data_IF_686890612209
#
_entry.id   IF_686890612209
#
_cell.length_a   1.000
_cell.length_b   1.000
_cell.length_c   1.000
_cell.angle_alpha   90.00
_cell.angle_beta   90.00
_cell.angle_gamma   90.00
#
_symmetry.space_group_name_H-M   'P 1'
#
loop_
_entity.id
_entity.type
_entity.pdbx_description
1 polymer ?
#
# COMPACT_ATOMS: atom_id res chain seq x y z
N UNK A 1 -12.71 3.64 3.00
CA UNK A 1 -12.61 3.31 1.26
C UNK A 1 -13.12 1.80 0.47
N UNK A 2 -13.01 2.40 -0.53
CA UNK A 2 -13.41 0.41 -1.04
C UNK A 2 -12.44 -0.45 -0.97
N UNK A 3 -11.12 0.32 -0.98
CA UNK A 3 -10.05 -1.18 -0.71
C UNK A 3 -10.15 -1.63 1.03
N UNK A 4 -10.76 -1.08 1.84
CA UNK A 4 -11.04 -2.29 2.98
C UNK A 4 -11.81 -2.89 2.87
N UNK A 5 -12.67 -3.34 2.06
CA UNK A 5 -13.50 -4.49 1.86
C UNK A 5 -13.17 -5.28 0.65
N UNK A 6 -12.16 -4.99 -0.04
CA UNK A 6 -11.45 -5.19 -1.15
C UNK A 6 -10.70 -6.18 -0.94
N UNK A 7 -10.40 -7.68 -1.43
CA UNK A 7 -9.16 -8.35 -1.18
C UNK A 7 -8.17 -7.92 -2.45
N UNK A 8 -7.34 -7.84 -2.06
CA UNK A 8 -6.00 -7.65 -2.69
C UNK A 8 -4.85 -7.83 -2.15
N UNK A 9 -3.45 -7.94 -3.00
CA UNK A 9 -2.40 -8.52 -2.98
C UNK A 9 -1.03 -7.03 -3.06
N UNK A 10 -0.71 -7.08 -2.20
CA UNK A 10 0.54 -5.60 -1.88
C UNK A 10 1.92 -6.17 -2.23
N UNK A 11 2.74 -5.86 -3.44
CA UNK A 11 4.11 -6.03 -3.78
C UNK A 11 4.83 -4.81 -3.17
N UNK A 12 6.08 -4.87 -2.22
CA UNK A 12 6.15 -3.54 -1.77
C UNK A 12 7.77 -4.09 -2.24
N UNK A 13 8.12 -2.72 -2.68
CA UNK A 13 9.64 -2.40 -3.31
C UNK A 13 10.41 -1.62 -2.51
N UNK A 14 11.73 -1.31 -2.07
CA UNK A 14 12.48 -0.65 -1.43
C UNK A 14 13.95 -0.53 -2.57
N UNK A 15 13.92 0.74 -3.20
CA UNK A 15 15.04 1.18 -3.61
C UNK A 15 15.17 0.13 -4.99
N UNK A 16 13.92 -0.34 -6.05
CA UNK A 16 13.69 -1.15 -6.78
C UNK A 16 13.61 -2.51 -6.52
N UNK A 17 14.16 -2.98 -5.53
CA UNK A 17 14.39 -4.76 -4.62
C UNK A 17 13.04 -4.68 -3.67
N UNK A 18 12.63 -5.90 -4.03
CA UNK A 18 11.28 -6.68 -3.66
C UNK A 18 11.56 -6.26 -1.70
N UNK A 19 10.50 -6.02 -0.96
CA UNK A 19 11.08 -6.14 0.18
C UNK A 19 10.38 -7.05 1.19
N UNK A 20 8.79 -6.80 0.58
CA UNK A 20 7.63 -7.01 1.59
C UNK A 20 6.79 -7.51 0.19
N UNK A 21 5.60 -8.99 1.13
CA UNK A 21 4.93 -9.06 0.05
C UNK A 21 3.78 -8.79 1.14
N UNK A 22 2.40 -8.29 1.25
CA UNK A 22 0.91 -8.70 1.58
C UNK A 22 0.05 -9.29 0.68
N UNK A 23 -0.65 -10.34 1.39
CA UNK A 23 -2.43 -10.90 0.78
C UNK A 23 -2.92 -10.42 1.76
N UNK A 24 -3.89 -9.33 1.60
CA UNK A 24 -5.12 -8.96 2.47
C UNK A 24 -6.30 -9.95 1.42
N UNK A 25 -7.05 -10.71 2.37
CA UNK A 25 -8.11 -11.29 2.25
C UNK A 25 -9.17 -11.00 3.32
N UNK A 26 -10.70 -11.20 2.80
CA UNK A 26 -11.70 -10.95 3.74
C UNK A 26 -11.39 -11.38 5.39
N UNK A 27 -10.85 -12.18 5.92
CA UNK A 27 -10.41 -12.65 7.09
C UNK A 27 -8.98 -12.83 7.83
N UNK A 28 -7.99 -12.48 6.82
CA UNK A 28 -6.44 -12.75 7.15
C UNK A 28 -5.43 -11.63 6.59
N UNK A 29 -4.72 -11.28 7.05
CA UNK A 29 -3.37 -10.68 6.34
C UNK A 29 -2.25 -11.75 6.86
N UNK A 30 -1.79 -11.88 5.27
CA UNK A 30 -0.85 -12.89 4.87
C UNK A 30 0.34 -11.91 4.54
N UNK A 31 1.48 -11.91 5.65
CA UNK A 31 2.99 -11.35 5.11
C UNK A 31 3.89 -12.26 4.85
N UNK A 32 4.60 -11.97 3.47
CA UNK A 32 6.00 -12.58 2.66
C UNK A 32 6.88 -12.09 2.76
N UNK A 33 7.87 -12.45 3.63
CA UNK A 33 9.48 -12.00 3.77
C UNK A 33 10.45 -12.87 3.19
N UNK A 34 11.22 -12.71 2.18
CA UNK A 34 11.93 -13.46 2.00
C UNK A 34 11.70 -14.92 1.29
N UNK A 35 10.52 -15.21 1.05
CA UNK A 35 9.90 -16.35 0.44
C UNK A 35 9.07 -17.43 1.59
N UNK A 36 9.06 -16.53 3.04
CA UNK A 36 8.32 -16.85 4.17
C UNK A 36 7.13 -16.56 4.04
N UNK A 37 6.43 -16.84 4.77
CA UNK A 37 4.97 -16.14 4.59
C UNK A 37 4.54 -16.32 5.98
N UNK A 38 3.80 -15.58 6.79
CA UNK A 38 3.43 -15.86 8.52
C UNK A 38 1.65 -14.89 7.97
N UNK A 39 0.85 -15.85 8.72
CA UNK A 39 -0.52 -15.18 8.43
C UNK A 39 -0.85 -14.69 9.80
N UNK A 40 -1.68 -13.51 9.54
CA UNK A 40 -2.11 -12.46 11.13
C UNK A 40 -3.70 -12.26 10.73
N UNK A 41 -4.20 -12.70 12.03
CA UNK A 41 -5.61 -12.76 12.01
C UNK A 41 -6.54 -11.44 12.09
N UNK A 42 -5.97 -10.76 10.86
CA UNK A 42 -6.22 -8.83 10.44
C UNK A 42 -7.01 -9.09 9.17
N UNK A 43 -7.95 -8.27 9.70
CA UNK A 43 -8.38 -7.88 8.21
C UNK A 43 -7.79 -6.14 7.44
N UNK A 44 -8.24 -6.18 6.25
CA UNK A 44 -7.99 -4.90 5.83
C UNK A 44 -8.44 -3.46 6.56
N UNK A 45 -9.63 -3.77 7.08
CA UNK A 45 -10.30 -2.56 7.56
C UNK A 45 -9.36 -2.69 9.26
N UNK A 46 -9.06 -4.18 9.76
CA UNK A 46 -8.61 -4.22 11.36
C UNK A 46 -6.75 -3.03 10.98
N UNK A 47 -6.15 -3.27 10.07
CA UNK A 47 -5.16 -2.38 9.22
C UNK A 47 -5.42 -1.16 9.20
N UNK A 48 -6.71 -0.39 8.52
CA UNK A 48 -6.95 0.76 8.34
C UNK A 48 -6.94 1.33 9.70
N UNK A 49 -7.62 1.06 10.79
CA UNK A 49 -8.37 1.33 12.05
C UNK A 49 -6.88 1.70 12.58
N UNK A 50 -5.96 0.68 12.71
CA UNK A 50 -4.68 0.04 13.41
C UNK A 50 -3.92 1.70 13.26
N UNK A 51 -3.58 2.36 11.95
CA UNK A 51 -2.96 3.17 11.26
C UNK A 51 -3.52 4.52 11.36
N UNK A 52 -5.18 4.54 11.65
CA UNK A 52 -5.39 5.45 12.31
C UNK A 52 -5.51 6.15 13.89
N UNK A 53 -4.95 5.00 14.29
CA UNK A 53 -5.00 4.69 16.16
C UNK A 53 -3.66 5.56 16.06
N UNK A 54 -2.77 4.73 15.57
CA UNK A 54 -1.05 5.39 15.61
C UNK A 54 -0.36 6.56 15.46
N UNK A 55 -1.71 7.44 14.69
CA UNK A 55 -2.09 9.42 14.50
C UNK A 55 -1.44 9.40 13.39
N UNK A 56 -1.13 8.51 12.18
CA UNK A 56 -0.75 8.56 10.75
C UNK A 56 -2.30 9.86 10.34
N UNK A 57 -1.76 10.92 9.68
CA UNK A 57 -2.30 11.74 9.04
C UNK A 57 -2.65 12.05 7.74
N UNK A 58 -3.41 12.22 6.96
CA UNK A 58 -3.56 12.53 5.74
C UNK A 58 -3.67 14.00 5.24
N UNK A 59 -3.05 14.69 4.57
CA UNK A 59 -3.43 16.29 4.26
C UNK A 59 -2.86 16.25 2.55
N UNK A 60 -3.01 17.67 2.20
CA UNK A 60 -2.66 18.20 0.96
C UNK A 60 -3.14 17.51 -0.24
N UNK A 61 -3.97 16.50 0.02
CA UNK A 61 -4.68 15.15 -1.36
C UNK A 61 -4.73 16.30 -2.19
N UNK A 62 -4.03 15.87 -3.71
CA UNK A 62 -4.35 16.47 -5.10
C UNK A 62 -4.09 16.10 -5.97
N UNK A 63 -4.83 16.09 -7.05
CA UNK A 63 -5.01 15.39 -8.15
C UNK A 63 -3.82 16.43 -8.83
N UNK A 64 -2.96 15.15 -9.67
CA UNK A 64 -1.86 15.69 -10.58
C UNK A 64 -2.12 15.66 -12.05
N UNK A 65 -2.47 14.31 -12.34
CA UNK A 65 -2.48 13.86 -13.50
C UNK A 65 -3.20 12.23 -13.72
N UNK A 66 -3.41 12.21 -15.32
CA UNK A 66 -3.98 10.41 -15.50
C UNK A 66 -2.97 10.16 -16.06
N UNK A 67 -3.16 8.53 -15.45
CA UNK A 67 -1.66 7.82 -16.06
C UNK A 67 -2.29 6.65 -16.50
N UNK A 68 -1.81 5.58 -17.13
CA UNK A 68 -2.06 4.29 -17.13
C UNK A 68 -1.17 3.16 -16.79
N UNK A 69 -1.91 2.17 -15.72
CA UNK A 69 -1.01 1.51 -14.93
C UNK A 69 -1.69 -0.06 -15.33
N UNK A 70 -0.59 -0.96 -15.31
CA UNK A 70 -1.20 -2.13 -16.38
C UNK A 70 -2.77 -2.24 -16.75
N UNK A 71 -2.21 -1.15 -17.58
CA UNK A 71 -3.37 -1.09 -18.88
C UNK A 71 -4.89 -0.91 -18.40
N UNK A 72 -4.79 -0.01 -16.87
CA UNK A 72 -6.02 0.20 -16.52
C UNK A 72 -5.58 2.11 -16.17
N UNK A 73 -6.70 2.95 -16.99
CA UNK A 73 -6.48 4.30 -16.54
C UNK A 73 -6.31 4.44 -15.24
N UNK A 74 -5.58 5.65 -14.64
CA UNK A 74 -5.73 6.16 -12.86
C UNK A 74 -5.05 7.57 -13.19
N UNK A 75 -5.68 8.02 -11.75
CA UNK A 75 -5.59 9.29 -12.26
C UNK A 75 -4.72 9.26 -10.55
N UNK A 76 -3.82 10.23 -10.94
CA UNK A 76 -2.50 10.28 -9.98
C UNK A 76 -2.71 11.45 -9.09
N UNK A 77 -2.56 11.15 -7.51
CA UNK A 77 -2.42 12.31 -6.19
C UNK A 77 -1.30 12.27 -5.95
N UNK A 78 -0.92 13.26 -5.20
CA UNK A 78 -0.49 13.53 -4.26
C UNK A 78 -0.67 13.84 -2.85
N UNK A 79 0.15 13.01 -2.00
CA UNK A 79 -0.70 12.84 -0.40
C UNK A 79 0.96 13.11 0.38
N UNK A 80 0.17 14.28 1.36
CA UNK A 80 1.40 14.63 2.45
C UNK A 80 0.60 13.38 3.65
N UNK A 81 1.82 12.48 3.97
CA UNK A 81 1.35 11.37 4.75
C UNK A 81 2.32 12.55 6.28
N UNK A 82 1.87 12.45 7.12
CA UNK A 82 2.16 13.29 8.68
C UNK A 82 1.95 11.98 9.69
N UNK A 83 2.85 11.65 10.19
CA UNK A 83 3.21 10.12 11.60
C UNK A 83 3.38 11.13 12.89
N UNK A 84 2.87 10.33 13.60
CA UNK A 84 3.89 10.86 15.07
C UNK A 84 4.75 11.36 15.57
N UNK A 85 6.23 10.87 14.43
CA UNK A 85 7.58 11.05 14.29
C UNK A 85 7.53 12.29 13.42
N UNK A 86 7.96 13.49 13.76
CA UNK A 86 8.59 14.47 12.93
C UNK A 86 9.32 14.58 11.29
N UNK A 87 10.46 13.72 11.63
CA UNK A 87 11.10 13.50 10.83
C UNK A 87 10.63 12.54 9.76
N UNK A 88 9.24 12.48 9.44
CA UNK A 88 8.64 11.45 8.48
C UNK A 88 7.69 12.01 7.83
N UNK A 89 7.55 13.20 7.43
CA UNK A 89 6.72 13.78 6.57
C UNK A 89 6.87 12.75 5.30
N UNK A 90 5.91 12.23 4.00
CA UNK A 90 6.65 11.45 2.74
C UNK A 90 5.60 12.32 1.78
N UNK A 91 6.08 13.01 0.87
CA UNK A 91 5.30 13.28 -0.29
C UNK A 91 5.01 11.62 -0.84
N UNK A 92 3.55 11.28 -0.94
CA UNK A 92 3.37 9.78 -1.80
C UNK A 92 2.64 10.42 -2.50
N UNK A 93 3.01 9.46 -3.61
CA UNK A 93 2.12 9.83 -4.59
C UNK A 93 1.00 8.76 -4.80
N UNK A 94 -0.04 8.42 -4.92
CA UNK A 94 -1.29 6.83 -5.15
C UNK A 94 -1.85 7.45 -6.82
N UNK A 95 -1.48 6.21 -7.31
CA UNK A 95 -2.66 5.59 -8.55
C UNK A 95 -3.72 5.38 -7.80
N UNK A 96 -5.14 6.36 -8.54
CA UNK A 96 -6.46 5.42 -8.38
C UNK A 96 -7.03 4.98 -9.57
N UNK A 97 -7.27 3.64 -9.62
CA UNK A 97 -8.56 3.07 -10.83
C UNK A 97 -9.40 4.11 -11.33
N UNK A 98 -9.27 4.85 -12.09
CA UNK A 98 -10.98 5.67 -12.88
C UNK A 98 -11.81 4.49 -12.68
N UNK A 99 -11.96 3.48 -13.25
CA UNK A 99 -12.94 2.41 -13.10
C UNK A 99 -13.34 1.71 -12.02
N UNK A 100 -12.49 1.52 -11.16
CA UNK A 100 -12.77 0.66 -9.95
C UNK A 100 -12.70 1.67 -8.39
N UNK A 101 -11.64 2.76 -8.63
CA UNK A 101 -11.52 3.39 -7.51
C UNK A 101 -10.23 2.53 -6.46
N UNK A 102 -10.33 1.96 -6.50
CA UNK A 102 -8.99 0.89 -6.21
C UNK A 102 -7.47 1.71 -6.56
N UNK A 103 -6.43 1.51 -5.23
CA UNK A 103 -5.44 1.89 -5.14
C UNK A 103 -4.73 0.85 -6.94
N UNK A 104 -3.76 1.11 -7.12
CA UNK A 104 -3.13 0.83 -8.38
C UNK A 104 -1.35 0.29 -8.00
N UNK A 105 -1.34 1.28 -7.30
CA UNK A 105 0.48 1.88 -7.51
C UNK A 105 0.75 3.06 -6.05
N UNK A 106 1.21 2.97 -5.33
CA UNK A 106 1.73 3.83 -4.61
C UNK A 106 3.72 4.19 -4.49
N UNK A 107 3.66 5.47 -4.83
CA UNK A 107 5.02 5.36 -4.41
C UNK A 107 5.60 6.74 -3.34
N UNK A 108 6.74 6.47 -2.61
CA UNK A 108 7.52 7.77 -1.89
C UNK A 108 8.70 7.98 -1.73
N UNK A 109 9.22 8.73 -0.90
CA UNK A 109 10.69 9.07 -0.57
C UNK A 109 10.57 8.36 1.26
N UNK A 110 11.02 7.58 1.24
CA UNK A 110 10.73 7.68 3.02
C UNK A 110 12.41 7.56 3.46
N UNK A 111 12.72 7.73 4.93
CA UNK A 111 13.79 8.12 5.79
C UNK A 111 14.12 6.97 6.56
N UNK A 112 15.32 6.17 6.26
CA UNK A 112 15.40 4.78 6.51
C UNK A 112 17.28 5.09 7.23
N UNK A 113 17.44 5.63 8.62
CA UNK A 113 18.74 6.24 9.29
C UNK A 113 18.77 7.41 8.75
N UNK A 114 20.21 7.82 8.02
CA UNK A 114 20.59 8.63 7.71
C UNK A 114 20.47 8.87 6.01
N UNK A 115 19.60 7.74 5.09
CA UNK A 115 19.53 7.16 4.17
C UNK A 115 17.75 7.74 3.83
N UNK A 116 17.61 8.38 2.35
CA UNK A 116 16.45 8.26 1.47
C UNK A 116 16.22 7.04 0.86
N UNK A 117 15.21 6.37 1.00
CA UNK A 117 15.16 5.50 0.29
C UNK A 117 13.56 5.45 -0.01
N UNK A 118 13.97 4.91 -1.91
CA UNK A 118 13.10 5.04 -2.63
C UNK A 118 11.61 4.15 -2.31
N UNK A 119 10.80 4.34 -1.80
CA UNK A 119 9.83 2.89 -1.75
C UNK A 119 8.33 3.06 -2.86
N UNK A 120 7.66 1.55 -2.92
CA UNK A 120 6.64 2.12 -4.35
C UNK A 120 6.11 0.55 -3.54
N UNK A 121 4.94 0.37 -3.51
CA UNK A 121 3.66 -0.50 -4.13
C UNK A 121 3.15 -0.74 -4.98
N UNK A 122 2.88 -2.12 -5.69
CA UNK A 122 1.87 -2.04 -6.59
C UNK A 122 0.66 -3.23 -5.53
N UNK A 123 -0.54 -3.06 -6.59
CA UNK A 123 -1.62 -3.44 -5.59
C UNK A 123 -2.70 -4.36 -6.52
N UNK A 124 -2.32 -5.41 -6.59
CA UNK A 124 -3.09 -6.45 -7.51
C UNK A 124 -4.59 -6.79 -6.86
N UNK A 125 -5.70 -6.82 -7.75
CA UNK A 125 -7.71 -6.68 -6.98
C UNK A 125 -7.37 -8.03 -7.81
N UNK A 126 -6.98 -9.07 -8.50
CA UNK A 126 -7.35 -10.10 -9.66
C UNK A 126 -6.64 -11.28 -8.70
N UNK A 127 -7.73 -11.96 -8.94
CA UNK A 127 -7.70 -13.56 -8.44
C UNK A 127 -7.17 -13.50 -6.84
N UNK A 128 -7.34 -12.96 -5.75
CA UNK A 128 -5.98 -13.07 -4.47
C UNK A 128 -6.40 -14.29 -3.66
N UNK A 129 -5.85 -14.78 -3.72
CA UNK A 129 -5.86 -16.05 -2.65
C UNK A 129 -4.67 -16.40 -2.27
N UNK A 130 -4.58 -16.62 -0.35
CA UNK A 130 -3.61 -17.34 0.38
C UNK A 130 -2.20 -17.78 -0.40
N UNK A 131 -1.15 -17.62 0.06
CA UNK A 131 0.00 -18.52 0.06
C UNK A 131 -0.59 -19.31 0.49
N UNK A 132 0.24 -20.74 -1.25
CA UNK A 132 0.18 -21.93 -1.04
C UNK A 132 0.95 -22.73 0.56
N UNK A 133 -0.06 -23.71 1.06
CA UNK A 133 0.73 -24.03 2.25
C UNK A 133 0.65 -23.19 3.59
N UNK A 134 0.11 -22.27 3.61
CA UNK A 134 -0.24 -20.91 4.58
C UNK A 134 -1.89 -21.34 4.88
N UNK A 135 -2.53 -22.13 5.74
CA UNK A 135 -3.73 -21.70 6.93
C UNK A 135 -3.76 -20.94 7.57
#
# INVERSE_FOLDING_TARGET
>A
MKQANTPYHEIAMADGKKSVEKIYTTHALYIGMRGHWTKTPMTSQDVIDLTRETGASFSNCRSLRTETVDGQVATVYAVLIQTTTPASSSDTQIWLSNASGLPLKTEAVTQAGDRKVHVSAHFDHGNVQPPAGVN
#
